data_IF_258786353736
#
_entry.id   IF_258786353736
#
_cell.length_a   1.000
_cell.length_b   1.000
_cell.length_c   1.000
_cell.angle_alpha   90.00
_cell.angle_beta   90.00
_cell.angle_gamma   90.00
#
_symmetry.space_group_name_H-M   'P 1'
#
loop_
_entity.id
_entity.type
_entity.pdbx_description
1 polymer ?
#
# COMPACT_ATOMS: atom_id res chain seq x y z
N UNK A 1 -25.08 -1.27 -24.47
CA UNK A 1 -24.85 -1.06 -23.31
C UNK A 1 -24.11 -2.12 -22.34
N UNK A 2 -23.27 -2.02 -21.84
CA UNK A 2 -22.70 -3.48 -20.86
C UNK A 2 -22.66 -2.76 -19.79
N UNK A 3 -23.20 -4.37 -19.03
CA UNK A 3 -23.23 -4.13 -17.77
C UNK A 3 -22.13 -3.85 -16.47
N UNK A 4 -21.18 -2.95 -17.27
CA UNK A 4 -20.08 -3.23 -16.38
C UNK A 4 -19.52 -2.18 -15.51
N UNK A 5 -20.08 -1.14 -15.34
CA UNK A 5 -19.15 -0.01 -15.05
C UNK A 5 -19.96 0.87 -13.97
N UNK A 6 -20.54 -0.56 -13.44
CA UNK A 6 -21.44 0.11 -11.65
C UNK A 6 -19.91 -0.15 -11.00
N UNK A 7 -19.37 1.23 -9.88
CA UNK A 7 -18.68 0.88 -9.09
C UNK A 7 -18.60 -0.14 -8.61
N UNK A 8 -17.70 -0.77 -8.37
CA UNK A 8 -17.72 -2.41 -7.25
C UNK A 8 -17.56 -1.39 -5.96
N UNK A 9 -18.03 -1.94 -4.81
CA UNK A 9 -18.64 -1.23 -3.58
C UNK A 9 -16.89 -1.38 -3.07
N UNK A 10 -16.38 -0.07 -2.59
CA UNK A 10 -14.62 -0.49 -1.76
C UNK A 10 -13.87 -0.13 -2.48
N UNK A 11 -13.50 -0.16 -4.22
CA UNK A 11 -12.73 0.29 -4.96
C UNK A 11 -12.57 1.63 -5.49
N UNK A 12 -11.85 2.65 -5.42
CA UNK A 12 -11.31 3.82 -5.88
C UNK A 12 -11.06 3.75 -7.11
N UNK A 13 -11.69 4.81 -8.11
CA UNK A 13 -11.27 4.18 -9.38
C UNK A 13 -10.62 5.88 -10.10
N UNK A 14 -9.14 5.93 -10.41
CA UNK A 14 -8.68 7.36 -10.36
C UNK A 14 -8.03 7.21 -12.35
N UNK A 15 -8.45 8.22 -12.82
CA UNK A 15 -8.50 8.23 -13.82
C UNK A 15 -7.61 9.97 -14.44
N UNK A 16 -6.79 9.46 -15.43
CA UNK A 16 -5.71 10.36 -15.69
C UNK A 16 -4.96 10.09 -16.88
N UNK A 17 -4.47 11.29 -17.36
CA UNK A 17 -3.04 11.10 -18.30
C UNK A 17 -1.86 11.09 -17.82
N UNK A 18 -1.09 10.28 -18.69
CA UNK A 18 0.59 9.90 -18.34
C UNK A 18 1.20 9.21 -18.95
N UNK A 19 2.35 8.69 -18.63
CA UNK A 19 3.44 8.10 -19.35
C UNK A 19 4.04 6.69 -18.45
N UNK A 20 3.96 5.68 -19.62
CA UNK A 20 4.51 4.57 -19.74
C UNK A 20 6.12 3.89 -19.79
N UNK A 21 7.14 4.18 -18.86
CA UNK A 21 8.37 4.10 -19.42
C UNK A 21 8.65 2.77 -19.07
N UNK A 22 9.64 2.39 -19.98
CA UNK A 22 10.54 0.77 -19.54
C UNK A 22 11.93 1.08 -20.41
N UNK A 23 12.78 0.83 -19.49
CA UNK A 23 14.13 0.60 -19.79
C UNK A 23 14.79 1.90 -20.51
N UNK A 24 14.04 3.10 -20.07
CA UNK A 24 14.84 4.65 -20.43
C UNK A 24 14.06 4.85 -21.62
N UNK A 25 13.34 4.23 -22.34
CA UNK A 25 12.02 4.42 -23.62
C UNK A 25 10.76 4.53 -22.82
N UNK A 26 10.24 6.14 -22.97
CA UNK A 26 8.78 6.59 -22.76
C UNK A 26 8.02 6.66 -24.06
N UNK A 27 6.32 5.95 -23.06
CA UNK A 27 5.19 6.51 -24.38
C UNK A 27 4.70 7.60 -23.53
N UNK A 28 4.51 8.34 -23.82
CA UNK A 28 3.93 10.08 -23.23
C UNK A 28 2.33 9.69 -23.95
N UNK A 29 1.07 10.77 -22.72
CA UNK A 29 0.02 11.07 -23.49
C UNK A 29 -1.24 9.82 -23.21
N UNK A 30 -0.86 8.46 -22.59
CA UNK A 30 -1.68 7.66 -22.40
C UNK A 30 -2.66 7.99 -21.36
N UNK A 31 -3.90 7.54 -21.74
CA UNK A 31 -5.10 7.67 -20.67
C UNK A 31 -4.92 6.29 -20.07
N UNK A 32 -4.66 6.74 -18.48
CA UNK A 32 -4.89 5.11 -17.90
C UNK A 32 -5.96 5.41 -16.80
N UNK A 33 -7.28 4.49 -16.47
CA UNK A 33 -7.86 4.06 -15.33
C UNK A 33 -7.32 2.89 -14.38
N UNK A 34 -6.78 3.52 -13.53
CA UNK A 34 -6.74 2.62 -12.12
C UNK A 34 -7.52 2.43 -11.38
N UNK A 35 -7.92 1.43 -10.67
CA UNK A 35 -8.62 0.36 -9.67
C UNK A 35 -8.49 -0.21 -8.62
N UNK A 36 -8.52 0.45 -7.72
CA UNK A 36 -7.39 -0.01 -6.03
C UNK A 36 -8.84 -0.23 -5.05
N UNK A 37 -8.44 -1.16 -4.36
CA UNK A 37 -9.36 -1.36 -3.33
C UNK A 37 -8.47 0.00 -1.90
N UNK A 38 -9.19 -0.14 -1.37
CA UNK A 38 -8.79 1.50 0.27
C UNK A 38 -8.96 0.52 0.89
N UNK A 39 -9.41 0.01 1.25
CA UNK A 39 -9.78 -1.25 3.02
C UNK A 39 -9.96 -2.26 2.58
N UNK A 40 -9.40 -3.16 1.61
CA UNK A 40 -9.21 -4.65 1.55
C UNK A 40 -8.00 -4.92 0.63
N UNK A 41 -7.68 -6.31 0.78
CA UNK A 41 -6.66 -6.77 0.14
C UNK A 41 -6.63 -7.08 -0.89
N UNK A 42 -6.47 -6.36 -2.06
CA UNK A 42 -7.05 -6.40 -3.46
C UNK A 42 -5.32 -6.27 -4.41
N UNK A 43 -5.21 -6.85 -5.74
CA UNK A 43 -4.84 -6.25 -7.11
C UNK A 43 -4.98 -4.98 -7.11
N UNK A 44 -4.02 -4.05 -7.26
CA UNK A 44 -4.04 -2.74 -7.92
C UNK A 44 -4.16 -3.18 -9.65
N UNK A 45 -5.15 -2.57 -10.13
CA UNK A 45 -5.50 -2.51 -11.55
C UNK A 45 -5.79 -1.53 -12.16
N UNK A 46 -4.39 -1.59 -13.69
CA UNK A 46 -4.74 -0.27 -14.37
C UNK A 46 -4.83 -0.53 -15.82
N UNK A 47 -5.85 0.10 -16.52
CA UNK A 47 -6.33 0.25 -18.14
C UNK A 47 -5.66 1.23 -18.49
N UNK A 48 -5.13 1.33 -19.97
CA UNK A 48 -5.23 2.32 -21.02
C UNK A 48 -5.63 2.16 -21.86
N UNK A 49 -6.75 3.50 -22.01
CA UNK A 49 -7.46 3.44 -23.15
C UNK A 49 -6.71 4.36 -24.51
N UNK A 50 -6.93 3.98 -25.57
CA UNK A 50 -6.41 4.35 -26.56
C UNK A 50 -6.90 3.97 -27.93
N UNK A 51 -5.72 4.24 -29.23
CA UNK A 51 -6.12 4.30 -30.02
C UNK A 51 -5.09 2.68 -31.23
N UNK A 52 -5.20 2.68 -31.59
CA UNK A 52 -4.56 1.58 -32.56
C UNK A 52 -2.84 1.53 -32.64
N UNK A 53 -2.40 3.07 -32.36
CA UNK A 53 -0.92 3.24 -32.54
C UNK A 53 -0.75 3.29 -31.27
N UNK A 54 -1.14 3.70 -30.14
CA UNK A 54 -0.87 3.78 -28.96
C UNK A 54 -0.52 2.04 -28.59
N UNK A 55 -1.55 1.19 -29.31
CA UNK A 55 -1.82 0.05 -28.89
C UNK A 55 -0.04 -0.84 -29.74
N UNK A 56 0.20 -0.56 -30.65
CA UNK A 56 1.08 -0.92 -31.13
C UNK A 56 2.42 -0.01 -30.57
N UNK A 57 2.44 1.23 -29.92
CA UNK A 57 3.40 1.78 -29.32
C UNK A 57 4.07 0.95 -27.80
N UNK A 58 2.67 0.35 -27.10
CA UNK A 58 2.92 -0.55 -25.96
C UNK A 58 3.53 -1.88 -26.62
N UNK A 59 3.00 -2.46 -27.34
CA UNK A 59 3.27 -3.81 -27.95
C UNK A 59 4.84 -3.90 -27.84
N UNK A 60 5.50 -2.69 -29.07
CA UNK A 60 7.04 -2.36 -28.78
C UNK A 60 7.76 -2.10 -27.95
N UNK A 61 7.47 -1.61 -27.10
CA UNK A 61 7.47 -1.28 -25.16
C UNK A 61 8.01 -2.74 -24.64
N UNK A 62 6.99 -3.64 -25.00
CA UNK A 62 6.66 -4.52 -24.02
C UNK A 62 8.10 -5.67 -24.60
N UNK A 63 8.77 -5.64 -25.70
CA UNK A 63 9.97 -6.15 -26.51
C UNK A 63 11.36 -6.39 -25.54
N UNK A 64 11.27 -4.67 -24.65
CA UNK A 64 12.49 -4.21 -23.84
C UNK A 64 12.78 -5.50 -22.62
N UNK A 65 14.16 -5.40 -22.15
CA UNK A 65 14.90 -6.33 -21.63
C UNK A 65 14.20 -6.42 -20.03
N UNK A 66 13.35 -5.38 -19.75
CA UNK A 66 13.01 -4.68 -18.15
C UNK A 66 11.55 -5.86 -18.05
N UNK A 67 11.32 -6.62 -16.82
CA UNK A 67 9.89 -7.45 -16.37
C UNK A 67 9.04 -6.28 -15.93
N UNK A 68 9.81 -5.16 -15.41
CA UNK A 68 8.52 -3.96 -14.80
C UNK A 68 8.64 -2.62 -15.81
N UNK A 69 7.42 -2.10 -16.16
CA UNK A 69 6.99 -0.42 -16.35
C UNK A 69 6.64 -0.06 -15.45
N UNK A 70 7.05 1.60 -15.27
CA UNK A 70 6.98 2.74 -14.55
C UNK A 70 5.53 2.98 -15.30
N UNK A 71 4.72 4.06 -14.01
CA UNK A 71 3.96 4.68 -14.91
C UNK A 71 3.67 5.93 -13.97
N UNK A 72 3.14 6.88 -14.97
CA UNK A 72 3.81 8.39 -13.86
C UNK A 72 2.51 9.40 -14.61
N UNK A 73 2.29 10.43 -13.68
CA UNK A 73 0.86 10.81 -14.22
C UNK A 73 1.39 12.52 -14.63
N UNK A 74 1.09 13.19 -16.10
CA UNK A 74 1.51 13.94 -16.09
C UNK A 74 1.54 15.46 -15.27
N UNK A 75 2.74 15.73 -15.14
CA UNK A 75 2.74 17.20 -13.95
C UNK A 75 2.68 17.86 -14.94
N UNK A 76 2.04 19.46 -14.64
CA UNK A 76 1.74 20.43 -14.91
C UNK A 76 1.79 21.35 -13.83
N UNK A 77 2.02 22.82 -14.21
CA UNK A 77 1.43 24.02 -13.50
C UNK A 77 0.64 24.24 -12.85
N UNK A 78 0.60 23.85 -11.50
CA UNK A 78 -1.05 23.84 -10.50
C UNK A 78 -1.39 22.70 -10.35
N UNK A 79 -0.80 21.44 -10.73
CA UNK A 79 -1.49 20.47 -10.86
C UNK A 79 -1.09 19.71 -9.30
N UNK A 80 -2.60 19.46 -8.64
CA UNK A 80 -2.81 19.11 -7.13
C UNK A 80 -2.45 17.23 -7.05
N UNK A 81 -2.66 16.66 -7.85
CA UNK A 81 -2.40 15.31 -7.64
C UNK A 81 -0.96 14.85 -8.99
N UNK A 82 -0.40 13.77 -7.75
CA UNK A 82 1.19 13.14 -8.47
C UNK A 82 0.21 11.51 -8.41
N UNK A 83 0.53 10.92 -9.42
CA UNK A 83 0.56 9.49 -9.84
C UNK A 83 1.47 8.65 -10.37
N UNK A 84 1.87 8.03 -9.33
CA UNK A 84 3.23 7.08 -9.51
C UNK A 84 2.84 5.94 -9.38
N UNK A 85 3.56 4.43 -10.22
CA UNK A 85 4.20 2.99 -9.46
C UNK A 85 5.14 2.89 -10.56
N UNK A 86 6.65 2.67 -9.51
CA UNK A 86 7.57 1.99 -9.99
C UNK A 86 7.67 0.34 -10.88
N UNK A 87 6.43 -0.10 -10.01
CA UNK A 87 6.53 -1.62 -9.90
C UNK A 87 5.00 -1.53 -10.96
N UNK A 88 5.01 -1.82 -12.08
CA UNK A 88 3.78 -2.23 -13.02
C UNK A 88 4.21 -3.85 -13.85
N UNK A 89 3.09 -3.85 -14.88
CA UNK A 89 3.69 -5.61 -15.00
C UNK A 89 2.56 -5.17 -16.13
N UNK A 90 2.57 -4.75 -17.84
CA UNK A 90 1.50 -5.18 -18.61
C UNK A 90 0.59 -6.89 -18.61
N UNK A 91 0.16 -6.67 -18.57
CA UNK A 91 -0.67 -8.38 -18.57
C UNK A 91 -1.29 -8.82 -20.06
N UNK A 92 -1.57 -7.78 -20.64
CA UNK A 92 -2.24 -8.28 -21.74
C UNK A 92 -2.11 -7.12 -22.63
N UNK A 93 -1.91 -6.66 -24.07
CA UNK A 93 -2.20 -5.86 -24.83
C UNK A 93 -3.29 -6.19 -25.85
N UNK A 94 -4.50 -5.35 -26.15
CA UNK A 94 -5.46 -6.39 -27.19
C UNK A 94 -4.89 -6.06 -28.16
N UNK A 95 -4.98 -7.08 -28.88
CA UNK A 95 -5.11 -7.43 -30.59
C UNK A 95 -6.19 -6.75 -31.43
N UNK A 96 -7.08 -6.36 -31.37
CA UNK A 96 -8.07 -6.06 -31.87
C UNK A 96 -7.56 -5.81 -33.29
N UNK A 97 -8.26 -6.64 -34.53
CA UNK A 97 -8.19 -5.83 -35.52
C UNK A 97 -9.61 -4.86 -35.34
N UNK A 98 -9.00 -3.29 -35.74
CA UNK A 98 -9.83 -2.17 -35.79
C UNK A 98 -10.07 -1.86 -37.47
N UNK A 99 -11.65 -2.25 -37.33
CA UNK A 99 -12.13 -1.96 -38.59
C UNK A 99 -12.02 -1.02 -39.73
N UNK A 100 -11.03 -0.83 -41.11
CA UNK A 100 -11.12 0.47 -41.55
C UNK A 100 -11.73 1.31 -41.67
N UNK A 101 -13.03 1.43 -41.89
CA UNK A 101 -14.22 2.33 -41.55
C UNK A 101 -13.73 3.64 -40.59
N UNK A 102 -13.03 2.93 -39.36
CA UNK A 102 -12.70 4.01 -38.31
C UNK A 102 -11.69 4.02 -37.98
N UNK A 103 -10.81 3.49 -38.84
CA UNK A 103 -9.27 4.08 -38.46
C UNK A 103 -8.37 4.62 -37.21
N UNK A 104 -7.83 5.28 -37.16
CA UNK A 104 -6.86 5.52 -36.42
C UNK A 104 -7.76 6.60 -35.01
N UNK A 105 -9.21 6.93 -35.26
CA UNK A 105 -10.16 7.54 -34.39
C UNK A 105 -11.22 6.57 -33.49
N UNK A 106 -10.80 5.20 -33.55
CA UNK A 106 -11.39 4.74 -32.62
C UNK A 106 -10.75 4.38 -31.08
N UNK A 107 -11.35 4.50 -30.38
CA UNK A 107 -10.85 4.49 -28.89
C UNK A 107 -11.05 3.70 -28.25
N UNK A 108 -10.62 2.41 -27.73
CA UNK A 108 -10.80 1.45 -26.83
C UNK A 108 -9.90 1.23 -25.86
N UNK A 109 -10.24 0.17 -24.51
CA UNK A 109 -9.35 -0.57 -23.76
C UNK A 109 -8.21 -1.29 -24.85
N UNK A 110 -7.30 -0.82 -24.64
CA UNK A 110 -5.92 -1.69 -25.30
C UNK A 110 -4.76 -2.53 -24.51
N UNK A 111 -4.99 -1.58 -23.17
CA UNK A 111 -4.11 -2.99 -22.54
C UNK A 111 -3.91 -2.66 -20.80
N UNK A 112 -4.02 -3.90 -20.55
CA UNK A 112 -4.09 -4.19 -19.39
C UNK A 112 -2.97 -4.37 -18.05
N UNK A 113 -2.93 -4.06 -17.11
CA UNK A 113 -1.36 -3.80 -15.97
C UNK A 113 -2.13 -4.26 -14.61
N UNK A 114 -1.18 -4.86 -14.48
CA UNK A 114 -1.21 -5.17 -12.87
C UNK A 114 -0.28 -4.23 -12.06
N UNK A 115 -0.46 -3.27 -11.10
CA UNK A 115 0.57 -2.76 -10.46
C UNK A 115 0.70 -3.40 -8.80
N UNK A 116 2.25 -3.40 -8.80
CA UNK A 116 2.58 -4.15 -7.71
C UNK A 116 2.51 -3.02 -5.97
N UNK A 117 3.05 -1.70 -6.48
CA UNK A 117 2.52 -0.32 -5.90
C UNK A 117 1.94 0.65 -6.18
N UNK A 118 1.09 1.55 -5.82
CA UNK A 118 0.54 2.63 -6.24
C UNK A 118 1.20 3.93 -5.27
N UNK A 119 1.40 5.08 -5.64
CA UNK A 119 1.30 6.15 -4.82
C UNK A 119 0.81 6.97 -5.63
N UNK A 120 -0.22 7.59 -4.68
CA UNK A 120 -0.92 8.95 -4.53
C UNK A 120 -0.26 10.02 -3.91
N UNK A 121 0.03 11.20 -4.58
CA UNK A 121 0.41 12.43 -3.87
C UNK A 121 -0.44 13.45 -4.32
N UNK A 122 -1.22 14.52 -3.01
CA UNK A 122 -1.77 15.39 -3.39
C UNK A 122 -1.29 16.47 -2.53
N UNK A 123 -1.60 17.68 -3.53
CA UNK A 123 -1.30 18.69 -2.53
C UNK A 123 -2.40 19.18 -2.13
N UNK A 124 -2.22 19.61 -0.42
CA UNK A 124 -3.12 19.99 0.07
C UNK A 124 -3.02 21.88 0.74
N UNK A 125 -3.67 22.68 0.55
CA UNK A 125 -3.63 23.94 1.08
C UNK A 125 -4.77 23.65 2.95
N UNK A 126 -4.00 23.22 3.87
CA UNK A 126 -4.70 22.90 4.75
C UNK A 126 -4.03 23.65 6.29
N UNK A 127 -4.58 25.09 6.11
CA UNK A 127 -3.86 25.83 6.80
C UNK A 127 -4.39 25.73 8.49
N UNK A 128 -5.28 25.23 8.70
CA UNK A 128 -5.78 24.91 9.84
C UNK A 128 -5.38 23.38 10.96
N UNK A 129 -4.12 23.08 10.79
CA UNK A 129 -3.71 21.64 11.03
C UNK A 129 -2.34 22.11 11.60
N UNK A 130 -1.83 21.73 12.50
CA UNK A 130 -0.45 21.52 13.24
C UNK A 130 -0.03 20.35 13.30
N UNK A 131 -1.40 19.34 13.68
CA UNK A 131 -0.68 17.88 13.86
C UNK A 131 -0.26 17.43 12.38
N UNK A 132 1.00 16.37 11.89
CA UNK A 132 1.06 15.63 11.32
C UNK A 132 0.98 14.33 11.53
N UNK A 133 0.18 13.30 10.88
CA UNK A 133 -0.02 11.99 10.98
C UNK A 133 0.32 11.14 10.12
N UNK A 134 0.89 9.53 10.22
CA UNK A 134 0.59 8.44 9.15
C UNK A 134 -0.19 7.49 9.82
N UNK A 135 -0.94 6.96 9.32
CA UNK A 135 -1.77 5.99 9.29
C UNK A 135 -1.67 4.87 8.47
N UNK A 136 -1.01 3.69 8.74
CA UNK A 136 -0.18 2.76 8.44
C UNK A 136 -1.20 1.54 8.50
N UNK A 137 -1.91 0.90 7.43
CA UNK A 137 -2.74 -0.46 7.58
C UNK A 137 -1.71 -1.90 7.26
N UNK A 138 -1.96 -2.67 7.65
CA UNK A 138 -1.50 -3.98 7.19
C UNK A 138 -2.25 -4.88 7.26
N UNK A 139 -2.45 -5.83 6.33
CA UNK A 139 -3.20 -6.84 5.95
C UNK A 139 -2.22 -8.60 5.78
N UNK A 140 -2.78 -9.48 6.66
CA UNK A 140 -1.50 -10.37 6.60
C UNK A 140 -1.92 -10.97 8.06
N UNK A 141 -1.01 -12.23 8.37
CA UNK A 141 -1.55 -12.89 9.88
C UNK A 141 -2.05 -11.98 10.59
N UNK A 142 -3.38 -12.17 11.00
CA UNK A 142 -4.38 -11.48 12.00
C UNK A 142 -3.91 -11.34 13.10
N UNK A 143 -2.94 -11.94 13.70
CA UNK A 143 -2.45 -11.72 14.86
C UNK A 143 -1.34 -11.52 14.87
N UNK A 144 -0.24 -11.02 14.18
CA UNK A 144 0.85 -10.05 14.05
C UNK A 144 0.91 -9.38 15.02
N UNK A 145 0.14 -8.31 14.74
CA UNK A 145 0.28 -7.43 15.74
C UNK A 145 -0.76 -7.39 16.46
N UNK A 146 -0.58 -6.74 17.57
CA UNK A 146 -1.21 -7.02 18.91
C UNK A 146 -2.84 -6.83 19.57
N UNK A 147 -3.46 -7.91 18.34
CA UNK A 147 -4.79 -7.86 18.99
C UNK A 147 -5.39 -8.57 20.44
N UNK A 148 -4.40 -9.61 20.65
CA UNK A 148 -4.50 -10.14 22.22
C UNK A 148 -3.88 -9.51 23.57
N UNK A 149 -3.14 -8.30 23.04
CA UNK A 149 -2.55 -7.14 23.82
C UNK A 149 -4.16 -6.55 24.56
N UNK A 150 -4.63 -5.97 24.10
CA UNK A 150 -6.20 -5.72 24.31
C UNK A 150 -7.36 -6.62 24.60
N UNK A 151 -7.07 -7.79 24.74
CA UNK A 151 -8.43 -8.96 25.12
C UNK A 151 -8.37 -9.36 26.53
N UNK A 152 -9.18 -8.41 27.54
CA UNK A 152 -9.41 -8.60 28.76
C UNK A 152 -10.35 -10.06 28.71
N UNK A 153 -10.52 -10.80 29.18
CA UNK A 153 -11.09 -11.97 29.67
C UNK A 153 -11.85 -11.12 30.89
N UNK A 154 -13.10 -10.95 30.68
CA UNK A 154 -14.24 -11.03 31.65
C UNK A 154 -14.06 -12.30 32.53
N UNK A 155 -14.33 -11.85 33.96
CA UNK A 155 -14.80 -13.10 34.94
C UNK A 155 -15.47 -14.19 34.75
N UNK A 156 -16.37 -13.76 33.12
CA UNK A 156 -17.51 -14.33 33.32
C UNK A 156 -17.12 -15.59 31.92
N UNK A 157 -15.30 -15.45 31.61
CA UNK A 157 -15.09 -15.85 30.38
C UNK A 157 -15.63 -15.31 29.19
N UNK A 158 -16.28 -13.84 28.94
CA UNK A 158 -16.77 -13.49 27.86
C UNK A 158 -15.23 -12.93 27.51
N UNK A 159 -14.50 -12.91 26.12
CA UNK A 159 -13.41 -12.22 25.69
C UNK A 159 -14.07 -10.45 25.02
N UNK A 160 -13.95 -9.99 26.28
CA UNK A 160 -13.79 -8.35 25.84
C UNK A 160 -12.61 -7.81 25.30
N UNK A 161 -12.75 -6.84 24.18
CA UNK A 161 -11.61 -6.45 23.61
C UNK A 161 -11.65 -4.93 24.22
N UNK A 162 -11.07 -4.57 25.59
CA UNK A 162 -10.57 -3.51 25.53
C UNK A 162 -8.98 -2.84 25.15
N UNK A 163 -9.42 -2.67 23.88
CA UNK A 163 -8.07 -1.96 23.52
C UNK A 163 -7.78 -0.40 24.13
N UNK A 164 -6.80 -0.28 25.10
CA UNK A 164 -5.86 1.07 25.92
C UNK A 164 -5.25 1.22 24.20
N UNK A 165 -4.85 1.96 23.75
CA UNK A 165 -4.15 2.40 22.67
C UNK A 165 -2.90 2.41 22.97
N UNK A 166 -2.15 1.36 23.00
CA UNK A 166 -0.89 0.78 23.61
C UNK A 166 -0.15 2.43 22.52
N UNK A 167 0.79 3.17 23.46
CA UNK A 167 1.54 4.09 23.54
C UNK A 167 2.71 4.14 23.38
N UNK A 168 3.85 3.53 21.92
CA UNK A 168 5.26 3.78 21.85
C UNK A 168 5.60 4.85 21.45
N UNK A 169 6.74 5.35 22.46
CA UNK A 169 7.45 6.52 22.09
C UNK A 169 8.56 6.09 21.30
N UNK A 170 8.72 6.82 19.73
CA UNK A 170 9.73 6.58 18.89
C UNK A 170 10.56 7.70 18.96
N UNK A 171 12.13 7.29 19.74
CA UNK A 171 12.81 8.19 19.76
C UNK A 171 13.05 9.06 18.75
N UNK A 172 13.70 10.32 18.57
CA UNK A 172 14.54 11.26 17.39
C UNK A 172 14.57 10.19 16.07
N UNK A 173 14.67 10.88 14.89
CA UNK A 173 13.63 12.21 14.80
C UNK A 173 13.00 12.81 14.87
N UNK A 174 12.08 11.53 14.50
CA UNK A 174 10.41 12.53 14.86
C UNK A 174 9.81 12.81 16.06
N UNK A 175 10.42 11.91 17.31
CA UNK A 175 9.48 11.96 18.31
C UNK A 175 7.81 11.78 18.45
N UNK A 176 8.08 10.54 17.71
CA UNK A 176 6.32 10.03 17.51
C UNK A 176 5.53 9.12 17.98
N UNK A 177 4.56 9.25 18.81
CA UNK A 177 3.50 8.51 19.08
C UNK A 177 3.19 7.33 18.14
N UNK A 178 3.47 6.08 18.53
CA UNK A 178 2.70 4.92 17.46
C UNK A 178 1.67 4.82 18.69
N UNK A 179 0.10 4.79 17.89
CA UNK A 179 -1.04 4.19 18.31
C UNK A 179 -1.64 3.07 17.99
N UNK A 180 -1.83 2.33 18.29
CA UNK A 180 -2.80 0.87 18.04
C UNK A 180 -4.22 0.61 18.09
N UNK A 181 -4.83 0.95 16.49
CA UNK A 181 -6.67 0.94 16.76
C UNK A 181 -6.79 -0.20 15.67
N UNK A 182 -7.90 -0.69 16.32
CA UNK A 182 -8.47 -1.75 15.28
C UNK A 182 -9.86 -0.83 14.09
N UNK A 183 -9.17 -1.25 13.10
CA UNK A 183 -9.96 -0.52 11.82
C UNK A 183 -10.46 -1.86 10.98
N UNK A 184 -12.23 -1.62 11.02
CA UNK A 184 -12.78 -3.00 10.46
C UNK A 184 -12.47 -2.62 8.77
N UNK A 185 -11.99 -3.41 7.66
CA UNK A 185 -11.47 -3.22 6.43
C UNK A 185 -13.21 -4.73 5.88
N UNK A 186 -13.02 -4.45 4.57
CA UNK A 186 -14.24 -5.73 3.81
C UNK A 186 -12.48 -6.99 3.57
N UNK A 187 -13.39 -8.09 4.03
CA UNK A 187 -12.31 -9.19 3.73
C UNK A 187 -13.33 -10.28 2.78
N UNK A 188 -12.88 -10.90 1.66
CA UNK A 188 -13.86 -12.11 1.32
C UNK A 188 -13.24 -13.14 2.41
N UNK A 189 -14.50 -13.59 2.74
CA UNK A 189 -14.63 -15.20 3.31
C UNK A 189 -15.18 -15.83 2.09
N UNK A 190 -14.04 -17.09 2.08
CA UNK A 190 -14.72 -18.14 1.76
C UNK A 190 -15.19 -19.40 2.44
N UNK A 191 -16.80 -19.24 2.28
CA UNK A 191 -17.45 -20.21 3.01
C UNK A 191 -16.88 -22.00 2.14
N UNK A 192 -17.63 -22.83 2.75
CA UNK A 192 -17.50 -24.40 2.91
C UNK A 192 -18.23 -24.53 1.53
N UNK A 193 -18.68 -24.24 0.93
CA UNK A 193 -19.62 -24.50 -0.45
C UNK A 193 -18.52 -23.94 -1.41
N UNK A 194 -17.48 -22.99 -1.11
CA UNK A 194 -16.71 -22.45 -1.88
C UNK A 194 -16.91 -21.31 -2.78
N UNK A 195 -17.92 -20.62 -2.08
CA UNK A 195 -18.36 -19.14 -2.37
C UNK A 195 -17.53 -18.50 -1.52
N UNK A 196 -17.14 -17.01 -2.20
CA UNK A 196 -16.45 -15.87 -1.27
C UNK A 196 -18.31 -15.09 -0.91
N UNK A 197 -17.84 -14.65 0.63
CA UNK A 197 -18.90 -13.49 0.60
C UNK A 197 -18.28 -12.40 1.49
N UNK A 198 -18.25 -11.12 1.31
CA UNK A 198 -17.66 -9.59 1.55
C UNK A 198 -18.42 -9.96 3.39
N UNK A 199 -17.47 -9.87 4.03
CA UNK A 199 -18.12 -9.95 5.20
C UNK A 199 -16.24 -8.80 5.98
N UNK A 200 -17.22 -7.98 7.21
CA UNK A 200 -16.50 -7.08 7.88
C UNK A 200 -15.36 -7.95 8.68
N UNK A 201 -14.36 -7.81 8.17
CA UNK A 201 -12.72 -8.19 9.46
C UNK A 201 -12.50 -7.28 9.87
N UNK A 202 -11.60 -6.77 10.40
CA UNK A 202 -10.84 -5.80 11.23
C UNK A 202 -9.33 -6.21 11.14
N UNK A 203 -8.15 -5.02 10.79
CA UNK A 203 -6.93 -4.99 10.94
C UNK A 203 -6.70 -3.84 11.81
N UNK A 204 -4.94 -3.62 12.12
CA UNK A 204 -4.88 -2.96 13.02
C UNK A 204 -4.29 -1.92 12.44
N UNK A 205 -4.56 -0.55 12.51
CA UNK A 205 -4.06 0.39 11.96
C UNK A 205 -3.17 1.17 12.96
N UNK A 206 -1.96 1.68 12.46
CA UNK A 206 -0.68 1.98 13.60
C UNK A 206 -1.02 3.41 13.43
N UNK A 207 -1.32 4.37 13.81
CA UNK A 207 -1.49 6.11 13.76
C UNK A 207 0.06 6.46 14.48
N UNK A 208 1.01 6.84 13.45
CA UNK A 208 2.01 7.72 14.08
C UNK A 208 1.54 9.00 14.16
N UNK A 209 1.65 9.89 15.33
CA UNK A 209 1.83 11.26 15.61
C UNK A 209 2.68 11.98 16.02
N UNK A 210 2.87 13.38 15.11
CA UNK A 210 3.95 14.02 15.55
C UNK A 210 3.58 15.56 16.18
N UNK A 211 4.04 16.16 17.18
CA UNK A 211 3.72 17.29 17.38
C UNK A 211 5.00 18.45 17.18
N UNK A 212 5.81 17.85 16.45
CA UNK A 212 6.61 19.07 15.97
C UNK A 212 6.55 19.98 15.17
N UNK A 213 7.05 21.25 14.96
CA UNK A 213 6.50 22.31 13.89
C UNK A 213 7.21 21.89 12.48
N UNK A 214 6.43 22.80 11.46
CA UNK A 214 6.76 23.00 10.37
C UNK A 214 8.40 23.20 10.48
N UNK A 215 8.66 23.98 11.22
CA UNK A 215 10.29 24.60 11.20
C UNK A 215 11.12 23.70 11.93
N UNK A 216 10.93 22.57 12.46
CA UNK A 216 11.84 21.63 13.01
C UNK A 216 12.13 20.44 12.16
N UNK A 217 11.04 20.22 11.37
CA UNK A 217 11.01 19.43 10.81
C UNK A 217 9.65 19.55 9.32
N UNK A 218 10.92 19.17 8.13
CA UNK A 218 10.04 19.60 6.70
C UNK A 218 9.01 18.78 6.26
N UNK A 219 8.06 18.82 5.33
CA UNK A 219 7.18 17.73 5.21
C UNK A 219 7.76 16.90 4.67
N UNK A 220 9.18 16.80 3.67
CA UNK A 220 9.66 15.80 3.08
C UNK A 220 10.03 15.35 3.76
N UNK A 221 10.78 15.63 4.94
CA UNK A 221 11.75 15.29 5.91
C UNK A 221 10.73 14.46 7.10
N UNK A 222 9.39 14.22 7.18
CA UNK A 222 8.41 14.09 7.83
C UNK A 222 8.20 12.81 7.11
N UNK A 223 7.39 12.95 5.46
CA UNK A 223 7.17 11.54 5.01
C UNK A 223 7.90 11.20 4.86
N UNK A 224 9.55 11.31 4.41
CA UNK A 224 10.65 10.44 4.43
C UNK A 224 10.99 9.43 5.81
N UNK A 225 10.63 10.13 6.94
CA UNK A 225 11.01 9.62 8.09
C UNK A 225 9.39 8.04 7.94
N UNK A 226 8.40 8.97 7.75
CA UNK A 226 7.41 8.06 7.89
C UNK A 226 7.18 7.01 7.19
N UNK A 227 7.71 7.12 6.16
CA UNK A 227 7.65 5.72 4.85
C UNK A 227 8.72 4.93 5.55
N UNK A 228 9.70 5.34 6.43
CA UNK A 228 10.90 4.50 6.70
C UNK A 228 10.22 3.51 8.14
N UNK A 229 9.52 4.61 9.04
CA UNK A 229 8.71 3.87 10.01
C UNK A 229 7.82 2.42 9.21
N UNK A 230 6.73 3.07 8.68
CA UNK A 230 6.23 1.96 7.88
C UNK A 230 6.62 0.67 7.30
N UNK A 231 8.07 1.04 6.40
CA UNK A 231 9.27 0.28 6.08
C UNK A 231 9.64 -1.31 7.30
N UNK A 232 9.57 -0.50 8.40
CA UNK A 232 10.29 -1.07 9.69
C UNK A 232 9.23 -2.10 10.13
N UNK A 233 7.85 -1.49 10.23
CA UNK A 233 6.88 -1.98 10.62
C UNK A 233 6.24 -3.02 9.94
N UNK A 234 6.83 -3.03 8.39
CA UNK A 234 6.83 -4.06 7.59
C UNK A 234 7.73 -5.09 7.54
N UNK A 235 8.97 -4.77 8.19
CA UNK A 235 9.95 -5.71 7.97
C UNK A 235 9.92 -6.71 9.42
N UNK A 236 9.54 -5.98 10.39
CA UNK A 236 9.34 -6.56 12.24
C UNK A 236 8.03 -7.63 11.70
N UNK A 237 7.13 -7.40 11.37
CA UNK A 237 5.85 -8.04 10.69
C UNK A 237 6.33 -8.98 9.82
N UNK A 238 6.89 -9.10 9.03
CA UNK A 238 7.44 -10.41 8.16
C UNK A 238 8.55 -10.78 8.97
N UNK A 239 8.99 -10.37 10.10
CA UNK A 239 10.25 -11.39 10.58
C UNK A 239 9.16 -12.32 11.93
N UNK A 240 8.49 -11.20 12.67
CA UNK A 240 7.84 -12.38 13.53
C UNK A 240 7.00 -13.42 13.07
N UNK A 241 6.37 -13.29 11.83
CA UNK A 241 5.48 -14.29 11.51
C UNK A 241 6.57 -14.96 10.41
N UNK A 242 7.75 -14.57 10.07
CA UNK A 242 8.46 -15.99 9.08
C UNK A 242 7.65 -16.07 7.79
N UNK A 243 7.09 -14.80 7.33
CA UNK A 243 6.24 -14.95 6.14
C UNK A 243 6.62 -12.89 5.22
N UNK A 244 6.00 -13.39 4.07
CA UNK A 244 6.12 -12.06 3.12
C UNK A 244 4.70 -11.33 3.43
N UNK A 245 4.62 -10.00 3.82
CA UNK A 245 3.67 -9.10 3.88
C UNK A 245 3.59 -8.89 2.23
N UNK A 246 1.99 -9.44 1.95
CA UNK A 246 1.51 -9.42 0.83
C UNK A 246 1.12 -7.94 0.66
N UNK A 247 0.44 -7.45 1.61
CA UNK A 247 -0.43 -6.15 0.98
C UNK A 247 -0.08 -5.14 2.42
N UNK A 248 0.08 -3.89 2.05
CA UNK A 248 0.04 -2.83 3.58
C UNK A 248 -0.03 -1.78 2.32
N UNK A 249 -0.68 -1.00 3.09
CA UNK A 249 -1.07 0.79 3.15
C UNK A 249 -0.38 1.91 4.04
N UNK A 250 0.13 2.67 3.62
CA UNK A 250 -0.31 3.93 4.28
C UNK A 250 -0.84 5.45 3.99
N UNK A 251 -1.67 5.98 4.52
CA UNK A 251 -1.87 7.49 4.10
C UNK A 251 -0.92 8.43 5.01
N UNK A 252 -0.01 9.56 4.12
CA UNK A 252 0.74 10.10 5.39
C UNK A 252 0.57 11.71 4.70
N UNK A 253 -0.54 12.31 5.98
CA UNK A 253 -0.55 13.42 6.30
C UNK A 253 0.50 14.79 7.04
N UNK A 254 0.67 15.44 5.64
CA UNK A 254 1.26 16.91 6.58
C UNK A 254 0.01 17.79 6.44
N UNK A 255 1.12 19.01 6.19
CA UNK A 255 0.84 20.37 6.68
C UNK A 255 -0.04 20.90 5.04
N UNK A 256 0.90 20.24 3.87
CA UNK A 256 0.88 20.66 2.38
C UNK A 256 0.53 19.47 1.78
N UNK A 257 0.65 18.32 2.16
CA UNK A 257 0.58 17.36 1.36
C UNK A 257 -0.01 15.85 2.05
N UNK A 258 -0.68 15.20 1.32
CA UNK A 258 -1.49 14.16 1.40
C UNK A 258 -0.53 13.13 0.67
N UNK A 259 0.33 11.84 0.97
CA UNK A 259 0.69 10.53 0.23
C UNK A 259 -0.22 9.69 0.75
N UNK A 260 -0.53 9.05 -0.17
CA UNK A 260 -1.24 7.62 0.04
C UNK A 260 -0.31 6.76 -0.89
N UNK A 261 -0.17 5.66 -0.39
CA UNK A 261 0.57 4.63 -0.72
C UNK A 261 0.29 3.06 -0.53
N UNK A 262 -0.18 2.42 -1.54
CA UNK A 262 -0.59 1.10 -1.24
C UNK A 262 0.20 -0.01 -2.28
N UNK A 263 0.88 -1.36 -1.55
CA UNK A 263 1.33 -2.32 -2.36
C UNK A 263 0.69 -3.83 -2.08
N UNK A 264 0.55 -4.60 -3.24
CA UNK A 264 0.56 -5.70 -3.51
C UNK A 264 1.55 -6.82 -3.65
N UNK A 265 1.78 -7.83 -3.42
CA UNK A 265 2.34 -8.81 -3.90
C UNK A 265 1.00 -10.08 -4.43
N UNK A 266 1.22 -10.41 -5.66
CA UNK A 266 0.80 -11.54 -5.89
C UNK A 266 1.39 -12.70 -5.66
N UNK A 267 1.87 -13.37 -4.27
CA UNK A 267 1.27 -14.63 -3.71
C UNK A 267 0.60 -15.18 -3.22
N UNK A 268 0.87 -16.38 -2.72
CA UNK A 268 -0.49 -17.14 -1.95
C UNK A 268 0.01 -16.75 -0.65
N UNK A 269 -1.29 -16.40 -0.17
CA UNK A 269 -2.02 -15.67 1.15
C UNK A 269 -1.77 -16.63 2.02
N UNK A 270 -0.98 -16.46 2.85
CA UNK A 270 -1.29 -17.34 4.44
C UNK A 270 -2.23 -16.49 5.69
N UNK A 271 -3.33 -17.43 5.05
CA UNK A 271 -4.92 -16.92 6.11
C UNK A 271 -4.60 -16.50 7.29
N UNK A 272 -3.74 -17.56 7.92
CA UNK A 272 -4.09 -17.71 9.22
C UNK A 272 -2.33 -18.01 10.08
N UNK A 273 -1.76 -17.13 11.09
CA UNK A 273 -0.32 -17.24 11.79
C UNK A 273 -1.50 -17.45 12.92
N UNK A 274 -1.46 -18.37 13.75
CA UNK A 274 -2.32 -18.12 15.44
C UNK A 274 -0.64 -17.40 16.15
N UNK A 275 -1.27 -17.12 17.34
CA UNK A 275 -0.28 -15.87 18.07
C UNK A 275 0.87 -17.43 18.68
N UNK A 276 0.48 -18.41 19.16
CA UNK A 276 1.35 -19.63 19.20
C UNK A 276 2.59 -19.84 18.23
N UNK A 277 2.19 -19.39 17.33
CA UNK A 277 2.92 -19.80 16.03
C UNK A 277 4.30 -18.50 15.67
N UNK A 278 4.04 -17.31 16.90
CA UNK A 278 4.76 -16.22 16.62
C UNK A 278 6.32 -16.56 17.52
N UNK A 279 7.19 -15.98 16.94
CA UNK A 279 8.46 -15.57 17.28
C UNK A 279 8.44 -14.99 18.71
N UNK A 280 7.42 -13.88 19.09
CA UNK A 280 7.61 -13.12 20.49
C UNK A 280 5.95 -13.26 20.60
N UNK A 281 5.97 -13.62 22.11
CA UNK A 281 4.60 -13.70 22.79
C UNK A 281 4.20 -12.17 23.11
N UNK A 282 2.94 -12.70 23.40
CA UNK A 282 1.85 -11.01 23.77
C UNK A 282 2.57 -10.11 24.57
N UNK A 283 2.84 -10.90 25.98
CA UNK A 283 3.46 -9.72 26.70
C UNK A 283 4.82 -9.07 26.66
N UNK A 284 5.82 -9.29 25.57
CA UNK A 284 7.02 -9.01 25.47
C UNK A 284 6.79 -7.95 24.46
N UNK A 285 5.81 -7.79 23.30
CA UNK A 285 6.11 -7.72 22.17
C UNK A 285 5.47 -5.73 22.31
N UNK A 286 5.58 -5.32 23.09
CA UNK A 286 5.68 -3.59 23.72
C UNK A 286 7.01 -3.43 23.44
N UNK A 287 8.17 -4.17 24.47
CA UNK A 287 9.48 -3.90 24.56
C UNK A 287 10.08 -4.11 23.23
N UNK A 288 9.27 -5.48 22.37
CA UNK A 288 10.22 -6.08 21.24
C UNK A 288 10.10 -4.61 20.13
N UNK A 289 8.60 -4.30 19.87
CA UNK A 289 8.70 -2.71 18.98
C UNK A 289 9.40 -1.94 19.10
N UNK A 290 9.44 -1.65 20.46
CA UNK A 290 9.97 -0.17 20.76
C UNK A 290 11.79 -0.70 20.90
N UNK A 291 12.35 -1.58 20.88
CA UNK A 291 13.92 -2.29 20.42
C UNK A 291 13.94 -1.89 19.36
N UNK A 292 13.26 -2.94 18.64
CA UNK A 292 13.39 -3.47 17.27
C UNK A 292 13.12 -2.07 16.62
N UNK A 293 12.22 -1.05 16.73
CA UNK A 293 12.76 -0.09 15.67
C UNK A 293 13.73 0.80 16.22
N UNK A 294 14.29 1.33 16.86
CA UNK A 294 15.27 1.79 17.58
C UNK A 294 16.86 1.00 16.90
N UNK A 295 16.85 -0.12 17.13
CA UNK A 295 18.14 -1.50 16.87
C UNK A 295 17.94 -0.76 14.68
N UNK A 296 16.91 -1.00 14.37
CA UNK A 296 16.49 -0.67 12.19
C UNK A 296 17.25 0.48 12.07
N UNK A 297 17.06 1.57 13.06
CA UNK A 297 17.21 2.89 12.74
C UNK A 297 18.68 2.78 12.87
N UNK A 298 19.25 2.30 14.07
CA UNK A 298 21.07 1.76 14.03
C UNK A 298 21.65 1.33 12.75
N UNK A 299 21.26 0.31 12.26
CA UNK A 299 21.06 -1.11 11.29
C UNK A 299 21.07 0.18 9.81
N UNK A 300 20.52 0.84 10.24
CA UNK A 300 20.51 2.04 8.50
C UNK A 300 21.64 3.05 8.72
N UNK A 301 21.81 3.87 10.08
CA UNK A 301 22.96 4.44 9.82
C UNK A 301 24.18 3.98 9.87
N UNK A 302 23.98 2.37 9.79
CA UNK A 302 25.38 1.60 9.50
C UNK A 302 25.29 1.26 7.96
N UNK A 303 24.44 1.72 7.12
CA UNK A 303 24.26 1.17 5.92
C UNK A 303 24.34 -0.20 5.66
N UNK A 304 23.36 -0.92 6.69
CA UNK A 304 23.00 -2.42 6.28
C UNK A 304 22.07 -2.04 5.63
N UNK A 305 21.79 -3.23 4.61
CA UNK A 305 20.53 -3.11 3.57
C UNK A 305 19.40 -4.05 4.40
N UNK A 306 18.48 -3.79 4.68
CA UNK A 306 17.13 -4.30 5.10
C UNK A 306 16.37 -4.68 4.46
N UNK A 307 16.52 -4.50 3.25
CA UNK A 307 15.75 -4.98 2.01
C UNK A 307 15.69 -6.43 1.73
N UNK A 308 16.86 -7.61 2.11
CA UNK A 308 17.22 -8.82 2.27
C UNK A 308 15.70 -9.23 3.09
N UNK A 309 14.44 -9.96 3.00
CA UNK A 309 13.41 -10.64 3.67
C UNK A 309 14.31 -11.64 4.62
N UNK A 310 14.48 -11.54 5.45
CA UNK A 310 15.13 -12.70 6.98
C UNK A 310 14.32 -13.99 6.57
N UNK A 311 14.51 -14.63 6.03
CA UNK A 311 13.66 -15.82 5.24
C UNK A 311 15.04 -16.74 5.04
N UNK A 312 16.48 -16.61 5.75
CA UNK A 312 17.26 -17.27 5.69
C UNK A 312 18.05 -18.07 6.82
N UNK A 313 17.97 -17.20 8.16
CA UNK A 313 18.17 -17.19 9.30
C UNK A 313 17.38 -18.64 10.51
N UNK A 314 16.32 -19.41 9.81
CA UNK A 314 16.00 -20.51 10.49
C UNK A 314 16.35 -21.10 9.90
N UNK A 315 16.88 -22.05 9.17
CA UNK A 315 17.20 -23.28 8.12
C UNK A 315 17.70 -24.41 9.43
#
# INVERSE_FOLDING_TARGET
MNETDQPKPFYERREFQGTLSKAGENIDDLHFTIEYAENKPDKIKATIVGNRTDSDRISALMRQPSPYVEIRSKSYEGCRETIRSSRAIIKQVQNKVWPSEYGDRMVDKICDIELFELEIDISVDNKDRDEREICFYLAGPRLLWPLHWGRTRSYTGAANIEIDPLQIDVPNPIQAKIELRPTYLYAPIRLEDGKEVEATDYVLTIEIKTDLSIEDLSDSDFINHAIQIADDLTLLASFVSRKHIKWFRYGCYSSKRLLDFVRYISESFVDSIYHRDLLIQPHEAKNFIQSSIINLQNLREKQFDLFLPIINVLH
#
